data_IF_986500522867
#
_entry.id   IF_986500522867
#
_cell.length_a   1.000
_cell.length_b   1.000
_cell.length_c   1.000
_cell.angle_alpha   90.00
_cell.angle_beta   90.00
_cell.angle_gamma   90.00
#
_symmetry.space_group_name_H-M   'P 1'
#
loop_
_entity.id
_entity.type
_entity.pdbx_description
1 polymer ?
#
# COMPACT_ATOMS: atom_id res chain seq x y z
N UNK A 1 -15.54 -22.24 -15.85
CA UNK A 1 -14.58 -21.32 -15.93
C UNK A 1 -13.63 -21.55 -14.29
N UNK A 2 -12.61 -21.99 -14.12
CA UNK A 2 -11.89 -22.05 -12.90
C UNK A 2 -11.77 -20.59 -12.62
N UNK A 3 -11.44 -20.21 -11.71
CA UNK A 3 -11.57 -18.95 -10.75
C UNK A 3 -11.12 -19.24 -9.12
N UNK A 4 -9.58 -18.17 -9.11
CA UNK A 4 -9.18 -18.23 -7.74
C UNK A 4 -9.61 -17.14 -6.67
N UNK A 5 -9.76 -17.71 -5.16
CA UNK A 5 -10.35 -16.69 -4.81
C UNK A 5 -9.18 -16.81 -3.62
N UNK A 6 -8.98 -15.46 -3.02
CA UNK A 6 -8.36 -14.98 -2.18
C UNK A 6 -9.17 -15.25 -0.76
N UNK A 7 -8.71 -16.55 -0.61
CA UNK A 7 -9.35 -17.44 0.83
C UNK A 7 -8.30 -18.15 1.94
N UNK A 8 -8.01 -17.87 3.04
CA UNK A 8 -6.53 -18.66 3.94
C UNK A 8 -5.66 -17.96 2.97
N UNK A 9 -4.36 -19.03 3.32
CA UNK A 9 -3.08 -18.72 3.07
C UNK A 9 -2.93 -19.07 1.49
N UNK A 10 -3.26 -20.05 0.58
CA UNK A 10 -3.14 -20.39 -0.59
C UNK A 10 -3.86 -20.45 -1.68
N UNK A 11 -5.21 -19.57 -0.96
CA UNK A 11 -6.34 -19.81 -1.73
C UNK A 11 -7.06 -20.66 -2.36
N UNK A 12 -8.61 -20.32 -2.25
CA UNK A 12 -9.42 -21.44 -3.29
C UNK A 12 -9.63 -21.32 -4.44
N UNK A 13 -9.43 -22.49 -5.28
CA UNK A 13 -9.83 -22.37 -6.61
C UNK A 13 -11.33 -23.07 -6.42
N UNK A 14 -12.16 -22.74 -7.53
CA UNK A 14 -13.54 -22.49 -7.72
C UNK A 14 -13.81 -23.13 -9.20
N UNK A 15 -14.66 -24.21 -9.69
CA UNK A 15 -15.16 -24.09 -10.99
C UNK A 15 -16.98 -23.59 -11.06
N UNK A 16 -17.03 -22.44 -11.58
CA UNK A 16 -18.18 -21.79 -12.07
C UNK A 16 -18.68 -22.26 -13.63
N UNK A 17 -19.87 -22.93 -13.64
CA UNK A 17 -20.13 -22.73 -15.16
C UNK A 17 -20.24 -21.69 -15.81
N UNK A 18 -19.96 -21.52 -17.10
CA UNK A 18 -20.15 -20.03 -17.90
C UNK A 18 -21.50 -19.14 -18.17
N UNK A 19 -22.35 -20.45 -18.24
CA UNK A 19 -23.86 -20.38 -18.42
C UNK A 19 -24.35 -19.06 -17.30
N UNK A 20 -23.75 -19.35 -15.99
CA UNK A 20 -24.14 -18.67 -14.85
C UNK A 20 -23.26 -17.58 -14.53
N UNK A 21 -21.85 -17.32 -15.07
CA UNK A 21 -21.03 -16.31 -15.02
C UNK A 21 -21.24 -15.18 -15.87
N UNK A 22 -21.52 -14.29 -14.99
CA UNK A 22 -21.48 -12.72 -15.87
C UNK A 22 -20.47 -11.94 -16.04
N UNK A 23 -19.36 -11.42 -15.13
CA UNK A 23 -18.19 -10.76 -15.35
C UNK A 23 -17.40 -11.25 -14.15
N UNK A 24 -15.71 -10.82 -14.12
CA UNK A 24 -15.04 -11.07 -12.79
C UNK A 24 -14.61 -9.75 -13.18
N UNK A 25 -14.84 -9.14 -11.59
CA UNK A 25 -13.72 -7.74 -11.36
C UNK A 25 -13.15 -8.18 -10.56
N UNK A 26 -11.45 -7.46 -11.14
CA UNK A 26 -10.71 -7.67 -9.92
C UNK A 26 -9.85 -6.11 -9.99
N UNK A 27 -8.80 -6.21 -9.43
CA UNK A 27 -8.15 -4.94 -9.14
C UNK A 27 -7.46 -4.61 -10.16
N UNK A 28 -6.97 -3.29 -10.65
CA UNK A 28 -5.89 -3.13 -11.86
C UNK A 28 -4.52 -3.36 -11.17
N UNK A 29 -3.79 -3.58 -11.58
CA UNK A 29 -2.00 -3.93 -11.00
C UNK A 29 -1.71 -2.78 -11.18
N UNK A 30 -1.40 -1.96 -10.10
CA UNK A 30 -0.19 -1.31 -10.06
C UNK A 30 1.27 -1.92 -10.73
N UNK A 31 2.04 -0.77 -11.03
CA UNK A 31 3.03 -0.90 -11.45
C UNK A 31 4.12 -0.98 -10.25
N UNK A 32 4.57 -1.69 -9.71
CA UNK A 32 5.77 -1.52 -8.33
C UNK A 32 7.11 -0.23 -8.78
N UNK A 33 6.80 0.54 -7.81
CA UNK A 33 7.89 1.69 -7.89
C UNK A 33 9.50 1.03 -7.98
N UNK A 34 10.08 1.46 -8.57
CA UNK A 34 11.68 1.05 -8.89
C UNK A 34 12.27 1.01 -7.79
N UNK A 35 12.34 1.87 -7.11
CA UNK A 35 13.05 2.23 -5.66
C UNK A 35 11.92 2.84 -4.89
N UNK A 36 11.76 2.29 -4.04
CA UNK A 36 10.52 2.61 -2.79
C UNK A 36 11.31 3.40 -2.02
N UNK A 37 12.58 3.38 -1.70
CA UNK A 37 13.41 4.13 -0.67
C UNK A 37 13.82 5.33 -1.35
N UNK A 38 14.14 5.69 -2.93
CA UNK A 38 14.05 6.87 -3.30
C UNK A 38 12.69 7.89 -3.07
N UNK A 39 11.62 6.84 -3.83
CA UNK A 39 10.33 7.84 -3.79
C UNK A 39 9.78 7.97 -2.62
N UNK A 40 10.08 7.62 -1.01
CA UNK A 40 9.74 8.06 -0.14
C UNK A 40 10.66 9.07 0.35
N UNK A 41 12.05 9.01 0.07
CA UNK A 41 12.87 10.13 0.49
C UNK A 41 12.21 11.37 -0.48
N UNK A 42 11.67 11.52 -1.64
CA UNK A 42 11.74 12.40 -2.73
C UNK A 42 10.52 13.11 -2.12
N UNK A 43 9.40 11.85 -1.59
CA UNK A 43 7.98 12.72 -1.12
C UNK A 43 8.02 13.59 -0.04
N UNK A 44 9.50 12.89 1.16
CA UNK A 44 9.48 13.72 2.62
C UNK A 44 10.05 14.78 2.08
N UNK A 45 11.03 14.85 0.85
CA UNK A 45 11.38 16.77 0.04
C UNK A 45 10.73 17.56 -0.12
N UNK A 46 9.94 16.93 -1.20
CA UNK A 46 9.50 17.47 -1.77
C UNK A 46 7.43 17.47 -1.96
N UNK A 47 6.76 17.66 -0.35
CA UNK A 47 5.57 16.81 -0.23
C UNK A 47 4.81 18.09 -1.24
N UNK A 48 3.14 17.69 -1.15
CA UNK A 48 2.15 18.11 -1.74
C UNK A 48 1.43 18.79 -0.89
N UNK A 49 1.47 20.41 -1.17
CA UNK A 49 0.93 21.40 -0.43
C UNK A 49 0.97 21.65 1.32
N UNK A 50 1.82 21.31 1.29
CA UNK A 50 2.25 21.49 2.89
C UNK A 50 4.43 22.61 2.55
N UNK A 51 5.32 22.38 3.79
CA UNK A 51 6.62 22.65 4.09
C UNK A 51 6.84 20.78 4.09
N UNK A 52 8.40 20.98 3.72
CA UNK A 52 9.22 19.57 3.78
C UNK A 52 9.27 19.53 5.26
N UNK A 53 9.15 17.73 5.47
CA UNK A 53 8.91 17.41 7.24
C UNK A 53 10.35 18.55 7.93
N UNK A 54 11.46 18.31 7.46
CA UNK A 54 12.61 19.09 7.88
C UNK A 54 12.59 20.53 8.60
N UNK A 55 11.48 21.36 7.58
CA UNK A 55 10.85 22.54 8.22
C UNK A 55 10.07 22.67 9.43
N UNK A 56 9.00 21.80 9.18
CA UNK A 56 7.81 21.95 9.92
C UNK A 56 8.46 21.57 11.36
N UNK A 57 9.59 20.26 11.41
CA UNK A 57 9.98 20.12 12.82
C UNK A 57 11.22 20.90 13.30
N UNK A 58 11.73 22.04 12.29
CA UNK A 58 12.53 22.74 12.49
C UNK A 58 11.87 23.45 14.20
N UNK A 59 13.38 23.35 14.96
CA UNK A 59 12.95 24.10 16.45
C UNK A 59 11.79 23.29 17.37
N UNK A 60 11.61 22.25 16.99
CA UNK A 60 10.53 21.28 17.48
C UNK A 60 11.95 20.36 18.58
N UNK A 61 11.67 20.55 20.01
CA UNK A 61 12.28 19.68 20.92
C UNK A 61 11.87 18.09 20.89
N UNK A 62 10.56 18.01 20.69
CA UNK A 62 9.71 16.61 20.70
C UNK A 62 8.80 16.31 19.52
N UNK A 63 8.71 15.12 19.31
CA UNK A 63 7.61 15.05 17.81
C UNK A 63 7.00 13.70 18.56
N UNK A 64 5.85 13.87 17.82
CA UNK A 64 4.40 12.14 17.84
C UNK A 64 4.65 11.48 16.35
N UNK A 65 4.58 10.64 16.24
CA UNK A 65 4.75 9.90 14.57
C UNK A 65 3.34 8.73 15.07
N UNK A 66 2.44 9.26 14.44
CA UNK A 66 0.96 8.20 14.59
C UNK A 66 1.12 7.09 13.52
N UNK A 67 1.76 6.00 13.85
CA UNK A 67 1.57 4.91 12.99
C UNK A 67 0.39 3.33 13.05
N UNK A 68 0.35 2.98 11.97
CA UNK A 68 -0.64 1.93 11.76
C UNK A 68 -0.37 0.96 12.42
N UNK A 69 -1.34 -0.14 13.33
CA UNK A 69 -1.12 -1.32 14.07
C UNK A 69 -0.85 -2.61 12.72
N UNK A 70 -0.79 -3.60 13.37
CA UNK A 70 0.04 -4.63 13.14
C UNK A 70 -0.95 -5.48 11.82
N UNK A 71 -2.63 -5.09 11.84
CA UNK A 71 -3.19 -5.45 11.15
C UNK A 71 -3.74 -4.69 9.66
N UNK A 72 -2.59 -3.52 9.36
CA UNK A 72 -2.29 -3.06 7.59
C UNK A 72 -1.01 -3.22 7.63
N UNK A 73 -1.28 -3.45 6.47
CA UNK A 73 0.18 -3.74 5.49
C UNK A 73 1.20 -3.04 5.02
N UNK A 74 1.10 -2.18 6.10
CA UNK A 74 2.31 -0.35 5.94
C UNK A 74 3.68 -1.33 6.06
N UNK A 75 4.00 -0.89 4.97
CA UNK A 75 5.74 -1.01 5.13
C UNK A 75 6.32 -0.01 6.00
N UNK A 76 5.66 0.01 7.45
CA UNK A 76 6.80 0.77 8.29
C UNK A 76 8.21 0.80 8.77
N UNK A 77 8.89 -0.69 8.08
CA UNK A 77 9.87 -0.44 8.26
C UNK A 77 11.03 -0.10 7.33
N UNK A 78 10.66 0.17 6.31
CA UNK A 78 10.71 1.83 4.93
C UNK A 78 10.64 3.05 5.09
N UNK A 79 9.48 2.79 6.13
CA UNK A 79 9.38 4.45 6.46
C UNK A 79 9.59 5.14 7.55
N UNK A 80 9.50 4.36 8.70
CA UNK A 80 10.73 4.75 9.45
C UNK A 80 12.02 4.52 9.81
#
# INVERSE_FOLDING_TARGET
MQIQLEYGRIGLSVDIPDDRLSATLSYKDAVPLESPVNELREVLREPLGTLPLRHVASGCENACIVICDITRPVPNQLIL
#
